data_IF_787188717147
#
_entry.id   IF_787188717147
#
_cell.length_a   1.000
_cell.length_b   1.000
_cell.length_c   1.000
_cell.angle_alpha   90.00
_cell.angle_beta   90.00
_cell.angle_gamma   90.00
#
_symmetry.space_group_name_H-M   'P 1'
#
loop_
_entity.id
_entity.type
_entity.pdbx_description
1 polymer ?
#
# COMPACT_ATOMS: atom_id res chain seq x y z
N UNK A 1 8.72 25.32 5.45
CA UNK A 1 7.48 24.66 5.26
C UNK A 1 8.26 22.75 5.75
N UNK A 2 7.36 22.26 6.50
CA UNK A 2 7.64 20.68 6.79
C UNK A 2 7.18 19.97 5.39
N UNK A 3 7.81 18.76 5.47
CA UNK A 3 7.36 17.59 4.22
C UNK A 3 7.10 16.14 5.36
N UNK A 4 5.75 15.89 5.02
CA UNK A 4 5.75 14.71 5.32
C UNK A 4 5.93 13.29 4.38
N UNK A 5 6.45 12.41 4.99
CA UNK A 5 6.49 11.14 3.71
C UNK A 5 5.92 10.00 4.18
N UNK A 6 5.23 9.11 3.06
CA UNK A 6 4.44 8.18 2.94
C UNK A 6 5.12 6.99 2.00
N UNK A 7 6.39 5.62 2.68
CA UNK A 7 6.84 5.22 1.74
C UNK A 7 5.95 3.81 1.92
N UNK A 8 6.02 3.32 0.54
CA UNK A 8 5.29 2.22 0.70
C UNK A 8 6.21 1.14 0.03
N UNK A 9 6.53 -0.58 0.45
CA UNK A 9 7.54 -1.22 -0.26
C UNK A 9 6.80 -2.38 -0.42
N UNK A 10 6.99 -2.88 -1.77
CA UNK A 10 6.09 -4.25 -2.72
C UNK A 10 7.24 -5.40 -2.72
N UNK A 11 7.27 -6.02 -2.21
CA UNK A 11 7.91 -7.26 -3.06
C UNK A 11 7.49 -8.17 -3.46
N UNK A 12 7.82 -8.53 -4.68
CA UNK A 12 7.19 -9.48 -5.35
C UNK A 12 7.84 -10.73 -5.13
N UNK A 13 7.05 -11.88 -6.01
CA UNK A 13 7.44 -13.20 -5.97
C UNK A 13 8.25 -13.42 -7.75
N UNK A 14 8.63 -14.44 -8.14
CA UNK A 14 9.12 -14.61 -9.38
C UNK A 14 7.88 -14.57 -10.29
N UNK A 15 6.32 -14.54 -9.54
CA UNK A 15 5.35 -14.24 -11.17
C UNK A 15 4.55 -12.75 -10.64
N UNK A 16 5.66 -12.06 -9.95
CA UNK A 16 5.06 -10.88 -9.88
C UNK A 16 3.88 -10.73 -9.10
N UNK A 17 3.36 -11.36 -8.06
CA UNK A 17 2.37 -10.90 -6.95
C UNK A 17 2.94 -10.60 -5.68
N UNK A 18 2.36 -9.37 -5.49
CA UNK A 18 2.60 -9.33 -3.98
C UNK A 18 3.26 -10.52 -3.26
N UNK A 19 4.03 -10.35 -2.31
CA UNK A 19 4.55 -11.41 -1.46
C UNK A 19 4.61 -10.50 -0.09
N UNK A 20 5.16 -9.13 0.04
CA UNK A 20 5.36 -8.61 1.07
C UNK A 20 5.12 -7.08 0.86
N UNK A 21 4.76 -6.66 1.93
CA UNK A 21 3.70 -5.09 1.49
C UNK A 21 4.90 -4.47 3.05
N UNK A 22 5.30 -3.63 3.06
CA UNK A 22 5.78 -2.67 4.17
C UNK A 22 5.84 -1.26 3.84
N UNK A 23 4.98 -0.39 4.81
CA UNK A 23 4.93 0.70 4.92
C UNK A 23 5.09 1.59 6.23
N UNK A 24 5.71 2.89 5.89
CA UNK A 24 5.96 3.82 7.39
C UNK A 24 5.55 5.28 6.87
N UNK A 25 4.90 5.80 8.08
CA UNK A 25 4.82 7.43 7.16
C UNK A 25 5.49 8.17 8.09
N UNK A 26 6.57 9.50 7.98
CA UNK A 26 7.07 9.92 9.15
C UNK A 26 6.43 11.28 9.77
N UNK A 27 6.48 11.37 11.16
CA UNK A 27 5.67 12.10 11.87
C UNK A 27 4.21 11.74 12.39
N UNK A 28 4.31 10.27 12.00
CA UNK A 28 2.99 9.14 13.00
C UNK A 28 3.52 8.66 13.82
N UNK A 29 3.02 7.34 14.56
CA UNK A 29 3.80 6.59 15.17
C UNK A 29 4.18 5.23 14.68
N UNK A 30 3.90 5.48 13.31
CA UNK A 30 4.39 4.53 12.14
C UNK A 30 5.63 4.62 11.68
N UNK A 31 6.87 5.40 12.74
CA UNK A 31 7.38 5.49 11.75
C UNK A 31 8.54 4.30 11.15
N UNK A 32 8.40 3.32 12.19
CA UNK A 32 8.61 1.83 11.84
C UNK A 32 8.11 1.19 10.77
N UNK A 33 8.65 0.64 9.99
CA UNK A 33 7.88 -0.19 8.48
C UNK A 33 7.02 -0.98 9.42
N UNK A 34 5.90 -0.96 8.91
CA UNK A 34 4.78 -1.60 9.34
C UNK A 34 4.14 -2.91 8.13
N UNK A 35 3.77 -4.04 8.57
CA UNK A 35 3.36 -5.36 7.59
C UNK A 35 1.91 -5.23 7.13
N UNK A 36 1.84 -5.11 5.83
CA UNK A 36 0.35 -5.07 5.75
C UNK A 36 0.23 -6.11 4.59
N UNK A 37 -0.81 -6.59 4.95
CA UNK A 37 -1.69 -7.69 3.51
C UNK A 37 -2.19 -7.08 2.53
N UNK A 38 -2.72 -6.34 2.46
CA UNK A 38 -2.95 -5.55 1.39
C UNK A 38 -3.25 -3.66 1.56
N UNK A 39 -3.56 -3.20 0.28
CA UNK A 39 -3.28 -1.75 0.75
C UNK A 39 -4.16 -1.52 -0.42
N UNK A 40 -4.98 0.06 -0.59
CA UNK A 40 -5.64 0.50 -1.65
C UNK A 40 -5.29 2.07 -0.85
N UNK A 41 -5.25 2.46 -2.36
CA UNK A 41 -4.67 4.02 -2.52
C UNK A 41 -5.51 5.01 -3.28
N UNK A 42 -5.66 5.76 -3.01
CA UNK A 42 -6.74 6.71 -3.70
C UNK A 42 -5.53 8.09 -3.70
N UNK A 43 -6.14 8.81 -4.81
CA UNK A 43 -5.48 9.75 -5.38
C UNK A 43 -6.34 10.84 -6.07
N UNK A 44 -7.04 11.94 -5.43
CA UNK A 44 -7.70 12.83 -6.30
C UNK A 44 -7.25 13.90 -7.09
N UNK A 45 -7.28 13.60 -8.27
CA UNK A 45 -6.62 14.43 -9.54
C UNK A 45 -7.36 15.72 -9.68
N UNK A 46 -6.80 16.67 -8.97
CA UNK A 46 -8.16 18.09 -9.08
C UNK A 46 -8.37 18.35 -10.35
N UNK A 47 -7.20 18.27 -11.22
CA UNK A 47 -7.05 18.86 -12.78
C UNK A 47 -8.10 18.06 -13.43
N UNK A 48 -7.77 16.71 -13.51
CA UNK A 48 -8.46 15.66 -14.73
C UNK A 48 -10.06 15.59 -13.98
N UNK A 49 -10.24 15.84 -12.39
CA UNK A 49 -11.27 15.31 -11.32
C UNK A 49 -11.68 13.64 -11.94
N UNK A 50 -10.62 13.29 -11.45
CA UNK A 50 -10.44 12.03 -11.91
C UNK A 50 -9.91 11.20 -10.45
N UNK A 51 -10.17 10.03 -9.99
CA UNK A 51 -9.45 9.56 -9.16
C UNK A 51 -8.67 7.99 -8.98
N UNK A 52 -7.65 8.33 -8.97
CA UNK A 52 -6.44 7.65 -9.19
C UNK A 52 -6.31 6.19 -8.54
N UNK A 53 -6.93 4.92 -8.71
CA UNK A 53 -6.49 3.98 -7.42
C UNK A 53 -5.91 3.30 -7.46
N UNK A 54 -5.21 2.52 -6.78
CA UNK A 54 -4.22 1.63 -6.80
C UNK A 54 -4.69 0.14 -5.46
N UNK A 55 -4.92 -0.58 -5.86
CA UNK A 55 -5.17 -2.43 -4.73
C UNK A 55 -4.10 -3.10 -5.49
N UNK A 56 -3.54 -3.80 -3.85
CA UNK A 56 -2.67 -4.43 -3.86
C UNK A 56 -3.04 -5.37 -3.11
N UNK A 57 -3.16 -6.72 -3.27
CA UNK A 57 -3.16 -7.84 -1.83
C UNK A 57 -2.02 -8.76 -2.32
N UNK A 58 -1.22 -9.04 -1.19
CA UNK A 58 -0.48 -10.35 -1.33
C UNK A 58 -1.74 -11.40 -0.99
N UNK A 59 -0.86 -12.92 -1.43
CA UNK A 59 -1.54 -14.14 -1.66
C UNK A 59 -2.24 -14.42 -0.14
N UNK A 60 -1.42 -14.19 0.80
CA UNK A 60 -2.02 -14.32 2.32
C UNK A 60 -3.45 -14.00 2.32
N UNK A 61 -3.76 -12.53 1.99
CA UNK A 61 -4.43 -12.08 2.08
C UNK A 61 -5.88 -12.53 1.00
N UNK A 62 -5.27 -12.94 -0.08
CA UNK A 62 -5.87 -13.48 -0.88
C UNK A 62 -6.62 -14.77 -0.79
N UNK A 63 -5.50 -16.00 -0.12
CA UNK A 63 -6.39 -17.47 0.07
C UNK A 63 -6.96 -16.81 1.35
N UNK A 64 -6.91 -16.52 2.50
CA UNK A 64 -7.50 -16.41 3.66
C UNK A 64 -8.43 -15.48 4.37
N UNK A 65 -8.02 -14.33 3.41
CA UNK A 65 -9.18 -12.80 3.76
C UNK A 65 -10.13 -12.81 2.57
N UNK A 66 -9.77 -13.06 1.28
CA UNK A 66 -10.85 -12.45 0.14
C UNK A 66 -11.52 -13.85 -0.07
N UNK A 67 -11.33 -14.90 0.53
CA UNK A 67 -12.74 -15.50 0.56
C UNK A 67 -13.44 -15.36 1.08
N UNK A 68 -13.74 -14.87 2.50
CA UNK A 68 -14.53 -14.28 3.47
C UNK A 68 -15.56 -13.11 2.68
#
# INVERSE_FOLDING_TARGET
MTQSTISIDVTLDDQKIPHQILWNASQSSSEEKQDAKAIMISFWDGKERAALRIDLWTKEMMVDEMAD
#
